data_IF_773369116798
#
_entry.id   IF_773369116798
#
_cell.length_a   1.000
_cell.length_b   1.000
_cell.length_c   1.000
_cell.angle_alpha   90.00
_cell.angle_beta   90.00
_cell.angle_gamma   90.00
#
_symmetry.space_group_name_H-M   'P 1'
#
loop_
_entity.id
_entity.type
_entity.pdbx_description
1 polymer ?
#
# COMPACT_ATOMS: atom_id res chain seq x y z
N UNK A 1 -38.22 13.92 7.18
CA UNK A 1 -38.17 13.18 6.83
C UNK A 1 -36.28 13.03 6.52
N UNK A 2 -35.77 12.37 7.59
CA UNK A 2 -34.42 11.77 7.38
C UNK A 2 -34.34 10.87 7.77
N UNK A 3 -34.34 9.73 7.05
CA UNK A 3 -34.07 8.35 6.73
C UNK A 3 -32.88 8.43 6.53
N UNK A 4 -32.21 8.27 7.07
CA UNK A 4 -30.79 8.29 6.35
C UNK A 4 -29.91 7.49 7.63
N UNK A 5 -29.05 7.01 7.65
CA UNK A 5 -27.93 6.02 8.60
C UNK A 5 -27.02 7.80 9.10
N UNK A 6 -27.20 8.21 10.48
CA UNK A 6 -26.32 9.32 11.10
C UNK A 6 -24.85 8.83 10.42
N UNK A 7 -24.37 9.64 10.89
CA UNK A 7 -22.87 9.34 10.28
C UNK A 7 -22.15 9.24 11.58
N UNK A 8 -23.09 9.40 13.11
CA UNK A 8 -22.74 8.81 14.49
C UNK A 8 -22.52 7.65 14.58
N UNK A 9 -24.18 7.15 14.02
CA UNK A 9 -24.99 6.15 13.98
C UNK A 9 -22.92 4.60 13.23
N UNK A 10 -22.45 5.40 12.26
CA UNK A 10 -21.90 4.10 11.30
C UNK A 10 -20.74 4.90 12.49
N UNK A 11 -20.21 5.38 12.88
CA UNK A 11 -19.14 5.54 13.57
C UNK A 11 -19.27 4.50 15.28
N UNK A 12 -20.01 4.45 15.51
CA UNK A 12 -20.67 3.39 16.87
C UNK A 12 -20.64 1.84 16.24
N UNK A 13 -21.02 1.94 15.39
CA UNK A 13 -21.08 0.60 14.61
C UNK A 13 -19.33 -0.01 13.99
N UNK A 14 -18.74 0.90 13.41
CA UNK A 14 -17.48 0.70 13.08
C UNK A 14 -16.38 0.41 14.53
N UNK A 15 -17.30 1.01 15.27
CA UNK A 15 -16.23 1.11 16.89
C UNK A 15 -16.63 -0.62 17.21
N UNK A 16 -17.68 -1.22 17.24
CA UNK A 16 -18.16 -2.55 17.63
C UNK A 16 -17.48 -3.32 16.57
N UNK A 17 -17.32 -3.25 15.44
CA UNK A 17 -16.59 -4.36 14.49
C UNK A 17 -15.12 -4.13 14.89
N UNK A 18 -14.23 -3.28 15.18
CA UNK A 18 -13.19 -2.65 15.38
C UNK A 18 -12.95 -3.76 16.68
N UNK A 19 -13.71 -3.72 18.00
CA UNK A 19 -13.59 -4.43 18.78
C UNK A 19 -13.63 -5.57 18.91
N UNK A 20 -14.61 -6.28 17.86
CA UNK A 20 -15.19 -7.66 17.27
C UNK A 20 -13.40 -8.62 16.89
N UNK A 21 -13.22 -7.67 15.84
CA UNK A 21 -12.15 -8.76 14.59
C UNK A 21 -10.62 -8.03 15.06
N UNK A 22 -11.08 -7.21 16.28
CA UNK A 22 -9.38 -6.46 16.65
C UNK A 22 -8.83 -4.95 15.21
N UNK A 23 -7.95 -4.45 15.94
CA UNK A 23 -7.35 -2.93 14.95
C UNK A 23 -6.12 -4.21 14.17
N UNK A 24 -5.59 -5.28 14.47
CA UNK A 24 -4.47 -5.56 14.22
C UNK A 24 -4.94 -6.69 12.84
N UNK A 25 -5.75 -7.24 12.87
CA UNK A 25 -6.99 -8.36 11.58
C UNK A 25 -7.25 -6.92 10.54
N UNK A 26 -7.94 -6.02 11.15
CA UNK A 26 -7.99 -5.07 10.52
C UNK A 26 -7.07 -3.68 9.63
N UNK A 27 -5.98 -3.83 10.00
CA UNK A 27 -4.75 -3.14 9.65
C UNK A 27 -4.14 -3.97 9.24
N UNK A 28 -4.26 -5.03 8.81
CA UNK A 28 -3.70 -6.27 7.74
C UNK A 28 -4.49 -5.92 6.86
N UNK A 29 -5.70 -6.44 6.92
CA UNK A 29 -6.33 -6.16 5.38
C UNK A 29 -6.59 -4.92 5.21
N UNK A 30 -7.00 -3.73 6.00
CA UNK A 30 -7.41 -2.60 5.59
C UNK A 30 -5.58 -1.83 5.14
N UNK A 31 -4.60 -2.22 5.24
CA UNK A 31 -3.35 -2.10 4.37
C UNK A 31 -3.76 -2.60 2.53
N UNK A 32 -3.70 -3.75 2.39
CA UNK A 32 -3.97 -3.99 0.69
C UNK A 32 -5.17 -3.50 0.57
N UNK A 33 -6.03 -3.73 1.18
CA UNK A 33 -7.68 -2.94 0.51
C UNK A 33 -7.25 -1.16 0.30
N UNK A 34 -7.11 -0.48 1.22
CA UNK A 34 -6.49 1.06 1.49
C UNK A 34 -5.27 0.95 0.08
N UNK A 35 -4.44 0.37 -0.10
CA UNK A 35 -3.45 0.72 -1.10
C UNK A 35 -4.49 0.31 -2.75
N UNK A 36 -5.32 -0.99 -2.87
CA UNK A 36 -6.01 -0.75 -3.89
C UNK A 36 -6.93 0.25 -3.83
N UNK A 37 -7.63 0.68 -2.91
CA UNK A 37 -8.39 2.30 -3.13
C UNK A 37 -7.92 3.22 -2.76
N UNK A 38 -6.84 3.62 -2.56
CA UNK A 38 -6.20 5.16 -2.86
C UNK A 38 -5.25 4.31 -4.67
N UNK A 39 -5.18 3.80 -5.12
CA UNK A 39 -4.25 3.44 -6.23
C UNK A 39 -5.98 3.67 -7.62
N UNK A 40 -7.22 3.53 -7.05
CA UNK A 40 -8.76 3.52 -7.70
C UNK A 40 -8.86 4.78 -7.61
N UNK A 41 -8.80 5.99 -6.64
CA UNK A 41 -8.82 7.08 -6.33
C UNK A 41 -8.29 8.39 -7.18
N UNK A 42 -6.59 7.39 -7.06
CA UNK A 42 -5.82 8.39 -7.71
C UNK A 42 -5.85 8.46 -9.18
N UNK A 43 -6.56 7.50 -9.81
CA UNK A 43 -6.54 7.00 -11.20
C UNK A 43 -7.77 7.86 -11.92
N UNK A 44 -9.13 7.64 -10.76
CA UNK A 44 -10.69 8.48 -11.31
C UNK A 44 -10.08 9.81 -10.79
N UNK A 45 -9.23 10.64 -10.18
CA UNK A 45 -8.75 11.90 -9.93
C UNK A 45 -8.33 12.15 -11.22
N UNK A 46 -6.93 11.42 -11.54
CA UNK A 46 -6.21 11.66 -12.79
C UNK A 46 -7.45 11.45 -13.87
N UNK A 47 -8.21 11.14 -14.08
CA UNK A 47 -9.35 11.38 -15.00
C UNK A 47 -10.23 12.44 -15.07
N UNK A 48 -10.21 13.29 -14.35
CA UNK A 48 -10.92 14.36 -13.81
C UNK A 48 -9.37 15.69 -14.26
N UNK A 49 -8.66 15.22 -13.54
CA UNK A 49 -7.53 16.40 -13.76
C UNK A 49 -6.62 16.21 -15.41
N UNK A 50 -7.06 15.11 -15.87
CA UNK A 50 -6.56 15.38 -17.44
C UNK A 50 -7.37 15.60 -18.47
N UNK A 51 -9.08 15.97 -17.52
CA UNK A 51 -9.43 17.35 -18.60
C UNK A 51 -9.21 18.63 -18.59
N UNK A 52 -8.08 18.50 -17.62
CA UNK A 52 -7.49 20.51 -17.30
C UNK A 52 -6.16 19.93 -16.86
N UNK A 53 -5.08 20.06 -17.91
CA UNK A 53 -3.38 19.65 -17.54
C UNK A 53 -3.13 18.34 -17.93
N UNK A 54 -2.43 18.43 -19.07
CA UNK A 54 -1.34 17.54 -19.27
C UNK A 54 0.02 18.28 -18.62
N UNK A 55 0.41 18.36 -17.67
CA UNK A 55 2.34 18.34 -17.12
C UNK A 55 2.14 17.42 -16.02
N UNK A 56 2.68 16.67 -16.01
CA UNK A 56 3.78 16.25 -14.90
C UNK A 56 4.51 14.63 -14.75
N UNK A 57 5.44 14.67 -15.61
CA UNK A 57 6.71 13.74 -15.53
C UNK A 57 7.30 14.16 -14.69
N UNK A 58 6.82 12.70 -13.50
CA UNK A 58 8.66 12.56 -12.83
C UNK A 58 8.64 11.26 -12.10
N UNK A 59 9.61 10.33 -12.70
CA UNK A 59 9.87 9.15 -12.38
C UNK A 59 10.44 9.25 -11.20
N UNK A 60 9.67 7.99 -10.21
CA UNK A 60 11.14 7.28 -9.10
C UNK A 60 11.33 6.03 -9.18
N UNK A 61 12.62 5.60 -9.90
CA UNK A 61 13.28 5.01 -9.88
C UNK A 61 13.29 4.34 -8.53
N UNK A 62 12.85 3.02 -9.02
CA UNK A 62 12.78 2.14 -7.50
C UNK A 62 14.34 1.41 -7.41
N UNK A 63 14.88 2.20 -6.99
CA UNK A 63 16.40 1.64 -6.06
C UNK A 63 15.67 0.84 -4.91
N UNK A 64 15.87 -0.28 -5.84
CA UNK A 64 15.81 -1.68 -4.40
C UNK A 64 17.15 -2.20 -4.65
N UNK A 65 17.93 -2.17 -3.49
CA UNK A 65 18.87 -3.13 -3.03
C UNK A 65 18.43 -4.33 -3.18
N UNK A 66 18.34 -5.06 -4.06
CA UNK A 66 19.07 -6.31 -3.99
C UNK A 66 20.55 -6.98 -3.45
N UNK A 67 20.73 -6.95 -2.26
CA UNK A 67 22.40 -7.11 -1.69
C UNK A 67 21.51 -9.12 -1.79
N UNK A 68 22.05 -9.43 -3.01
CA UNK A 68 22.74 -10.71 -3.28
C UNK A 68 23.44 -11.64 -2.01
N UNK A 69 23.28 -11.52 -1.29
CA UNK A 69 24.05 -12.62 -0.18
C UNK A 69 24.88 -13.63 -0.88
N UNK A 70 26.18 -13.06 -0.63
CA UNK A 70 27.40 -14.17 -1.19
C UNK A 70 27.83 -15.52 -0.41
N UNK A 71 27.20 -16.43 -0.43
CA UNK A 71 27.62 -17.71 -0.31
C UNK A 71 28.77 -17.87 -1.60
N UNK A 72 29.84 -17.64 -1.04
CA UNK A 72 31.38 -18.33 -1.52
C UNK A 72 32.07 -19.25 -0.32
N UNK A 73 31.83 -20.45 -0.80
CA UNK A 73 32.48 -21.01 -0.28
C UNK A 73 33.90 -21.38 -0.07
N UNK A 74 34.62 -21.34 0.85
CA UNK A 74 36.48 -21.67 1.13
C UNK A 74 35.96 -23.12 0.79
N UNK A 75 36.89 -23.24 -0.62
CA UNK A 75 37.79 -24.18 -1.31
C UNK A 75 38.93 -23.37 -1.55
N UNK A 76 40.35 -23.29 -0.58
CA UNK A 76 41.40 -23.13 -0.97
C UNK A 76 42.18 -24.69 -1.88
N UNK A 77 42.52 -24.56 -3.18
CA UNK A 77 43.58 -24.70 -3.89
C UNK A 77 44.72 -24.06 -4.17
N UNK A 78 45.87 -23.91 -3.62
CA UNK A 78 47.23 -23.29 -4.08
C UNK A 78 47.39 -24.45 -5.08
N UNK A 79 48.19 -24.56 -5.90
CA UNK A 79 48.46 -24.39 -6.91
C UNK A 79 49.44 -23.37 -7.51
N UNK A 80 50.88 -23.93 -7.49
CA UNK A 80 52.13 -23.68 -8.25
C UNK A 80 53.01 -22.16 -8.02
N UNK A 81 53.65 -21.94 -6.83
CA UNK A 81 55.11 -21.54 -7.63
C UNK A 81 55.77 -21.42 -5.97
#
# INVERSE_FOLDING_TARGET
MSMGPSIWQLIIVLVIIVLIFGTKKLRNMGSDLGGAMKSFKSAINDKEETSSTEEAEEGRIIEGTTEEQPAQTKVGEKENS
#
